data_IF_788102663610
#
_entry.id   IF_788102663610
#
_cell.length_a   1.000
_cell.length_b   1.000
_cell.length_c   1.000
_cell.angle_alpha   90.00
_cell.angle_beta   90.00
_cell.angle_gamma   90.00
#
_symmetry.space_group_name_H-M   'P 1'
#
loop_
_entity.id
_entity.type
_entity.pdbx_description
1 polymer ?
#
# COMPACT_ATOMS: atom_id res chain seq x y z
N UNK A 1 -13.13 -18.37 29.75
CA UNK A 1 -11.94 -17.47 29.21
C UNK A 1 -11.68 -18.02 27.77
N UNK A 2 -12.22 -17.36 26.43
CA UNK A 2 -12.57 -17.73 25.42
C UNK A 2 -11.20 -18.25 24.70
N UNK A 3 -10.80 -19.08 23.78
CA UNK A 3 -9.53 -19.14 23.34
C UNK A 3 -8.89 -18.31 22.47
N UNK A 4 -9.67 -17.05 22.14
CA UNK A 4 -8.97 -16.10 21.22
C UNK A 4 -8.07 -15.32 22.09
N UNK A 5 -8.30 -15.42 23.81
CA UNK A 5 -8.04 -14.41 24.61
C UNK A 5 -6.43 -14.93 24.87
N UNK A 6 -6.59 -16.42 25.23
CA UNK A 6 -4.96 -16.92 25.33
C UNK A 6 -4.42 -16.84 24.01
N UNK A 7 -5.09 -17.17 23.10
CA UNK A 7 -3.87 -17.26 21.58
C UNK A 7 -3.41 -15.78 21.30
N UNK A 8 -4.10 -14.81 21.67
CA UNK A 8 -3.88 -13.15 21.66
C UNK A 8 -2.82 -12.44 22.71
N UNK A 9 -2.64 -13.20 23.96
CA UNK A 9 -1.83 -12.72 25.41
C UNK A 9 -0.93 -13.85 24.48
N UNK A 10 -0.51 -14.76 24.05
CA UNK A 10 0.54 -15.46 23.41
C UNK A 10 1.14 -14.96 22.60
N UNK A 11 0.48 -14.56 21.57
CA UNK A 11 1.17 -13.99 20.10
C UNK A 11 1.87 -12.55 20.87
N UNK A 12 0.97 -11.82 21.39
CA UNK A 12 1.59 -10.30 22.12
C UNK A 12 2.79 -10.79 23.26
N UNK A 13 2.79 -12.17 24.40
CA UNK A 13 4.12 -12.17 24.75
C UNK A 13 5.15 -12.75 24.22
N UNK A 14 5.12 -13.32 23.25
CA UNK A 14 6.30 -13.84 22.22
C UNK A 14 6.42 -12.61 21.08
N UNK A 15 6.23 -11.28 21.08
CA UNK A 15 5.95 -10.44 20.00
C UNK A 15 6.94 -9.89 20.22
N UNK A 16 8.25 -10.32 20.24
CA UNK A 16 10.34 -9.69 20.29
C UNK A 16 9.96 -8.69 18.96
N UNK A 17 9.02 -8.24 18.19
CA UNK A 17 9.35 -6.82 17.65
C UNK A 17 8.43 -5.81 18.62
N UNK A 18 7.37 -6.15 19.44
CA UNK A 18 7.36 -5.11 20.35
C UNK A 18 8.36 -3.88 20.29
N UNK A 19 9.43 -4.27 20.93
CA UNK A 19 10.65 -3.63 21.81
C UNK A 19 11.03 -2.54 20.68
N UNK A 20 11.32 -3.05 19.35
CA UNK A 20 12.24 -2.15 18.39
C UNK A 20 10.80 -1.75 17.70
N UNK A 21 9.79 -1.94 17.77
CA UNK A 21 8.91 -1.14 16.86
C UNK A 21 8.47 0.19 17.95
N UNK A 22 8.47 -0.10 18.79
CA UNK A 22 8.04 1.32 19.99
C UNK A 22 9.35 1.84 20.07
N UNK A 23 10.70 1.65 19.77
CA UNK A 23 11.76 2.23 19.82
C UNK A 23 11.72 3.25 18.74
N UNK A 24 11.30 2.40 17.49
CA UNK A 24 11.10 3.08 16.21
C UNK A 24 10.37 3.95 15.89
N UNK A 25 9.23 3.98 17.07
CA UNK A 25 8.02 4.47 16.69
C UNK A 25 8.21 6.10 17.14
N UNK A 26 9.10 6.00 18.54
CA UNK A 26 9.47 7.36 19.34
C UNK A 26 10.18 8.16 18.41
N UNK A 27 10.81 7.32 17.82
CA UNK A 27 11.98 8.25 17.22
C UNK A 27 11.28 8.53 16.05
N UNK A 28 10.28 8.18 15.10
CA UNK A 28 9.38 8.46 14.38
C UNK A 28 9.06 9.63 14.68
N UNK A 29 8.87 9.90 15.72
CA UNK A 29 7.64 10.97 16.35
C UNK A 29 8.40 12.37 16.64
N UNK A 30 9.52 12.31 16.86
CA UNK A 30 10.20 12.88 16.83
C UNK A 30 10.67 13.60 15.64
N UNK A 31 10.42 13.01 14.50
CA UNK A 31 11.09 12.79 12.95
C UNK A 31 10.19 12.84 11.68
N UNK A 32 8.69 13.33 12.14
CA UNK A 32 7.74 13.27 10.91
C UNK A 32 8.29 13.50 9.67
N UNK A 33 8.98 13.96 9.23
CA UNK A 33 9.52 13.96 7.52
C UNK A 33 9.72 12.63 7.82
N UNK A 34 10.94 12.18 8.12
CA UNK A 34 10.74 10.76 7.74
C UNK A 34 10.33 9.51 7.86
N UNK A 35 9.21 10.05 8.97
CA UNK A 35 7.77 8.90 9.36
C UNK A 35 7.50 8.78 7.75
N UNK A 36 6.90 9.99 7.49
CA UNK A 36 5.53 10.20 6.10
C UNK A 36 7.02 9.29 4.75
N UNK A 37 8.02 9.79 4.63
CA UNK A 37 9.18 9.21 3.77
C UNK A 37 9.03 7.68 3.52
N UNK A 38 9.19 7.19 5.24
CA UNK A 38 9.25 5.59 5.20
C UNK A 38 7.50 4.84 4.92
N UNK A 39 6.85 5.56 5.28
CA UNK A 39 5.56 4.86 5.01
C UNK A 39 5.17 5.08 3.72
N UNK A 40 5.35 6.12 3.16
CA UNK A 40 5.05 6.20 1.33
C UNK A 40 5.83 5.03 0.77
N UNK A 41 7.48 4.94 1.23
CA UNK A 41 8.61 3.96 0.66
C UNK A 41 7.50 2.49 1.03
N UNK A 42 7.14 2.18 2.39
CA UNK A 42 6.48 0.41 2.66
C UNK A 42 5.25 0.42 1.58
N UNK A 43 4.41 1.80 1.49
CA UNK A 43 3.13 1.40 0.75
C UNK A 43 3.43 1.48 -0.92
N UNK A 44 4.24 1.73 -1.34
CA UNK A 44 4.57 1.75 -2.53
C UNK A 44 5.48 0.28 -2.92
N UNK A 45 6.76 -0.12 -2.12
CA UNK A 45 6.77 -1.60 -1.72
C UNK A 45 5.93 -2.51 -1.96
N UNK A 46 5.18 -2.27 -0.67
CA UNK A 46 4.21 -3.19 -0.55
C UNK A 46 2.66 -3.73 -1.57
N UNK A 47 2.47 -2.33 -2.65
CA UNK A 47 1.89 -2.51 -3.79
C UNK A 47 2.39 -3.07 -5.46
N UNK A 48 3.95 -2.71 -5.44
CA UNK A 48 4.63 -3.56 -5.99
C UNK A 48 4.83 -4.75 -5.85
N UNK A 49 5.14 -5.08 -4.66
CA UNK A 49 5.36 -6.83 -4.39
C UNK A 49 4.17 -7.58 -4.79
N UNK A 50 2.49 -7.03 -4.09
CA UNK A 50 1.49 -7.42 -4.56
C UNK A 50 0.74 -7.55 -6.07
N UNK A 51 1.25 -6.38 -6.57
CA UNK A 51 1.27 -6.66 -8.38
C UNK A 51 2.26 -7.81 -8.92
N UNK A 52 3.23 -8.31 -8.72
CA UNK A 52 4.20 -9.18 -8.66
C UNK A 52 3.87 -10.32 -8.30
N UNK A 53 3.35 -10.22 -7.09
CA UNK A 53 2.26 -11.68 -6.73
C UNK A 53 1.59 -12.02 -7.65
N UNK A 54 0.33 -11.23 -7.62
CA UNK A 54 -0.60 -11.54 -8.89
C UNK A 54 -0.65 -11.58 -9.96
N UNK A 55 0.70 -11.21 -10.51
CA UNK A 55 1.27 -12.11 -12.15
C UNK A 55 2.35 -12.71 -11.72
N UNK A 56 2.73 -13.38 -10.91
CA UNK A 56 2.91 -14.49 -10.80
C UNK A 56 1.94 -15.48 -10.66
N UNK A 57 0.83 -15.30 -9.80
CA UNK A 57 -0.57 -16.50 -9.62
C UNK A 57 -0.16 -17.61 -10.92
N UNK A 58 -0.38 -18.88 -11.07
CA UNK A 58 -1.14 -19.42 -12.26
C UNK A 58 -2.29 -19.23 -12.56
N UNK A 59 -3.14 -17.93 -12.22
CA UNK A 59 -4.44 -18.20 -12.57
C UNK A 59 -4.74 -16.62 -13.48
N UNK A 60 -6.02 -16.43 -14.00
CA UNK A 60 -6.54 -15.13 -14.39
C UNK A 60 -6.31 -13.96 -13.73
N UNK A 61 -6.08 -13.00 -14.41
CA UNK A 61 -5.43 -11.34 -13.58
C UNK A 61 -6.81 -11.17 -12.73
N UNK A 62 -7.96 -11.59 -13.10
CA UNK A 62 -9.28 -11.19 -12.21
C UNK A 62 -9.69 -12.12 -10.99
N UNK A 63 -8.64 -13.48 -11.31
CA UNK A 63 -8.77 -14.45 -10.17
C UNK A 63 -7.48 -14.16 -9.39
N UNK A 64 -6.65 -13.85 -9.94
CA UNK A 64 -5.36 -13.33 -8.72
C UNK A 64 -5.61 -12.69 -8.16
N UNK A 65 -6.21 -11.22 -8.81
CA UNK A 65 -7.17 -10.44 -8.04
C UNK A 65 -7.64 -9.99 -7.14
N UNK A 66 -8.85 -11.46 -6.92
CA UNK A 66 -9.41 -11.52 -6.26
C UNK A 66 -8.77 -12.21 -4.72
N UNK A 67 -7.99 -13.14 -5.14
CA UNK A 67 -7.13 -13.96 -4.40
C UNK A 67 -6.40 -12.67 -3.25
N UNK A 68 -5.82 -12.11 -3.78
CA UNK A 68 -4.90 -10.84 -3.06
C UNK A 68 -5.83 -9.99 -2.63
N UNK A 69 -7.28 -9.62 -3.34
CA UNK A 69 -8.13 -8.58 -2.23
C UNK A 69 -8.28 -9.61 -1.00
N UNK A 70 -9.11 -10.76 -1.04
CA UNK A 70 -8.99 -11.57 0.01
C UNK A 70 -8.00 -11.85 1.21
N UNK A 71 -6.97 -12.04 0.59
CA UNK A 71 -5.68 -12.38 1.06
C UNK A 71 -5.74 -10.61 2.00
N UNK A 72 -5.56 -9.75 1.61
CA UNK A 72 -5.43 -8.17 2.13
C UNK A 72 -6.54 -7.86 2.83
N UNK A 73 -7.63 -8.34 2.93
CA UNK A 73 -9.13 -8.50 3.24
C UNK A 73 -8.81 -8.51 5.00
N UNK A 74 -8.19 -10.22 5.44
CA UNK A 74 -8.12 -11.10 6.18
C UNK A 74 -6.85 -10.45 7.01
N UNK A 75 -6.03 -10.01 6.43
CA UNK A 75 -4.45 -9.51 6.91
C UNK A 75 -5.15 -8.19 7.47
N UNK A 76 -5.65 -7.56 6.79
CA UNK A 76 -6.69 -5.94 7.64
C UNK A 76 -7.57 -6.53 8.84
N UNK A 77 -8.24 -7.71 8.76
CA UNK A 77 -9.48 -7.76 9.81
C UNK A 77 -8.54 -8.56 10.89
N UNK A 78 -7.16 -9.21 10.37
CA UNK A 78 -6.77 -10.39 11.91
C UNK A 78 -5.13 -9.75 12.19
N UNK A 79 -4.32 -8.64 11.29
CA UNK A 79 -3.50 -7.83 11.80
C UNK A 79 -3.14 -6.44 12.28
N UNK A 80 -3.96 -6.21 11.04
CA UNK A 80 -4.07 -5.13 11.30
C UNK A 80 -4.68 -4.03 11.81
N UNK A 81 -6.03 -4.67 12.53
CA UNK A 81 -6.74 -4.06 13.40
C UNK A 81 -5.76 -4.06 14.61
N UNK A 82 -4.59 -4.49 14.77
CA UNK A 82 -3.79 -4.22 15.75
C UNK A 82 -2.18 -3.45 15.42
N UNK A 83 -2.03 -3.47 14.21
CA UNK A 83 -0.84 -2.94 13.98
C UNK A 83 -1.14 -1.32 13.90
N UNK A 84 -0.12 -0.55 14.46
CA UNK A 84 -0.16 0.61 13.95
C UNK A 84 -0.42 1.47 13.04
N UNK A 85 -0.64 0.54 11.68
CA UNK A 85 -0.39 1.32 10.23
C UNK A 85 -0.88 0.03 9.88
N UNK A 86 -2.11 0.51 8.33
CA UNK A 86 -3.21 -0.27 7.60
C UNK A 86 -3.06 0.15 6.28
N UNK A 87 -1.99 -1.09 5.60
CA UNK A 87 -1.16 -0.93 4.26
C UNK A 87 -1.72 -2.25 2.92
N UNK A 88 -2.63 -2.94 4.00
CA UNK A 88 -2.95 -3.97 3.35
C UNK A 88 -4.05 -3.45 1.68
N UNK A 89 -5.12 -2.97 2.31
CA UNK A 89 -5.65 -2.60 1.26
C UNK A 89 -5.19 -1.02 0.16
N UNK A 90 -4.62 -0.26 0.55
CA UNK A 90 -3.98 0.66 -0.61
C UNK A 90 -2.66 -0.45 -1.33
N UNK A 91 -2.11 -1.30 -0.81
CA UNK A 91 -1.27 -2.01 -1.18
C UNK A 91 -2.03 -2.84 -2.32
N UNK A 92 -3.10 -3.18 -1.76
CA UNK A 92 -4.23 -4.05 -2.83
C UNK A 92 -4.21 -3.18 -4.43
N UNK A 93 -4.88 -1.56 -3.77
CA UNK A 93 -5.01 -0.71 -4.80
C UNK A 93 -3.91 -0.53 -5.80
N UNK A 94 -2.73 -0.25 -5.14
CA UNK A 94 -1.53 0.01 -5.50
C UNK A 94 -1.70 -0.81 -6.61
N UNK A 95 -1.73 -2.58 -6.50
CA UNK A 95 -1.15 -3.61 -7.62
C UNK A 95 -2.32 -3.51 -8.51
N UNK A 96 -3.29 -2.66 -8.42
CA UNK A 96 -3.95 -2.33 -9.49
C UNK A 96 -3.80 -0.99 -10.81
N UNK A 97 -3.28 -0.02 -9.47
CA UNK A 97 -3.31 1.10 -10.30
C UNK A 97 -1.74 1.27 -11.20
N UNK A 98 -0.81 0.47 -10.34
CA UNK A 98 0.94 0.32 -10.91
C UNK A 98 0.36 -0.46 -12.73
N UNK A 99 0.29 -1.20 -12.75
CA UNK A 99 0.34 -1.85 -14.01
C UNK A 99 -0.90 -1.20 -15.29
N UNK A 100 -1.81 -0.45 -14.92
CA UNK A 100 -2.91 -0.09 -15.59
C UNK A 100 -2.28 1.67 -15.75
N UNK A 101 -1.62 2.25 -15.16
CA UNK A 101 -0.96 3.98 -15.18
C UNK A 101 0.23 4.06 -15.31
N UNK A 102 1.47 3.30 -14.85
CA UNK A 102 2.62 3.00 -15.39
C UNK A 102 3.22 3.76 -16.58
N UNK A 103 3.01 2.60 -17.91
CA UNK A 103 3.16 2.95 -19.16
C UNK A 103 2.75 4.54 -19.52
N UNK A 104 1.21 4.66 -19.59
CA UNK A 104 0.81 6.04 -19.81
C UNK A 104 1.47 7.36 -18.84
N UNK A 105 1.85 7.17 -17.83
CA UNK A 105 2.20 7.93 -17.27
C UNK A 105 4.18 8.44 -17.29
N UNK A 106 4.41 6.97 -17.95
CA UNK A 106 5.93 7.34 -18.56
C UNK A 106 5.77 7.99 -19.93
N UNK A 107 4.74 7.65 -20.72
CA UNK A 107 4.23 8.72 -21.92
C UNK A 107 4.32 10.19 -21.87
N UNK A 108 3.38 10.39 -20.82
CA UNK A 108 3.35 11.62 -20.32
C UNK A 108 4.65 12.37 -20.33
N UNK A 109 5.74 11.58 -19.19
CA UNK A 109 6.94 12.30 -18.90
C UNK A 109 7.54 12.51 -19.62
N UNK A 110 7.62 11.61 -20.62
CA UNK A 110 8.81 11.16 -21.99
C UNK A 110 8.82 11.94 -23.06
N UNK A 111 6.89 12.83 -23.02
CA UNK A 111 6.80 13.60 -23.96
C UNK A 111 6.41 12.57 -25.36
N UNK A 112 6.24 11.53 -25.14
CA UNK A 112 5.71 10.43 -26.17
C UNK A 112 3.81 11.01 -26.22
N UNK A 113 2.99 10.91 -25.48
CA UNK A 113 2.00 11.40 -25.31
C UNK A 113 1.44 12.74 -25.93
N UNK A 114 2.13 13.60 -26.39
CA UNK A 114 1.87 14.50 -27.06
C UNK A 114 2.55 14.48 -28.91
N UNK A 115 2.64 13.25 -29.57
CA UNK A 115 3.27 12.86 -30.52
C UNK A 115 1.36 13.71 -31.32
N UNK A 116 0.75 13.01 -30.47
CA UNK A 116 -1.26 13.05 -31.30
C UNK A 116 -1.85 13.51 -29.82
N UNK A 117 -3.15 14.19 -30.41
CA UNK A 117 -4.29 14.49 -29.41
C UNK A 117 -4.85 13.14 -29.00
N UNK A 118 -5.02 12.29 -29.32
CA UNK A 118 -5.37 10.82 -29.33
C UNK A 118 -4.41 9.98 -27.95
N UNK A 119 -3.70 9.80 -28.69
CA UNK A 119 -2.33 9.78 -27.49
C UNK A 119 -2.58 10.68 -26.53
N UNK A 120 -2.99 11.51 -26.83
CA UNK A 120 -2.35 12.48 -25.04
C UNK A 120 -3.94 12.06 -24.00
N UNK A 121 -4.89 12.13 -25.06
CA UNK A 121 -6.04 11.94 -23.92
C UNK A 121 -6.11 10.86 -23.61
N UNK A 122 -5.57 9.21 -24.47
CA UNK A 122 -5.36 7.99 -24.11
C UNK A 122 -4.05 7.42 -22.46
N UNK A 123 -3.57 8.62 -22.88
CA UNK A 123 -2.33 8.48 -21.94
C UNK A 123 -2.75 9.16 -20.39
N UNK A 124 -3.32 10.47 -20.34
CA UNK A 124 -4.25 11.14 -19.61
C UNK A 124 -5.22 10.56 -18.86
N UNK A 125 -6.16 9.62 -19.38
CA UNK A 125 -7.15 8.98 -19.05
C UNK A 125 -6.60 7.53 -18.21
N UNK A 126 -5.83 6.68 -18.89
CA UNK A 126 -4.99 6.05 -18.30
C UNK A 126 -3.81 6.35 -17.20
N UNK A 127 -3.65 7.19 -17.31
CA UNK A 127 -2.54 7.74 -15.72
C UNK A 127 -3.62 7.76 -14.67
N UNK A 128 -4.62 8.22 -14.79
CA UNK A 128 -5.89 8.26 -13.34
C UNK A 128 -5.28 7.75 -12.31
N UNK A 129 -5.81 5.93 -12.94
CA UNK A 129 -5.34 5.31 -11.48
C UNK A 129 -4.13 5.34 -10.66
N UNK A 130 -3.10 5.62 -11.63
CA UNK A 130 -1.64 5.96 -10.77
C UNK A 130 -1.92 6.89 -10.15
N UNK A 131 -2.14 8.22 -10.53
CA UNK A 131 -2.41 9.54 -10.08
C UNK A 131 -3.39 9.73 -8.57
N UNK A 132 -4.31 8.74 -9.07
CA UNK A 132 -5.56 8.62 -7.37
C UNK A 132 -4.84 7.90 -6.54
N UNK A 133 -3.52 6.50 -6.85
CA UNK A 133 -3.36 5.82 -6.12
C UNK A 133 -2.31 6.57 -5.54
N UNK A 134 -1.50 7.36 -5.71
CA UNK A 134 -0.18 8.15 -5.53
C UNK A 134 -0.82 9.82 -4.72
N UNK A 135 -1.97 10.26 -4.56
CA UNK A 135 -2.77 10.76 -4.15
C UNK A 135 -2.97 10.38 -2.77
N UNK A 136 -4.03 9.36 -2.85
CA UNK A 136 -4.46 8.42 -1.74
C UNK A 136 -3.18 8.48 -0.99
N UNK A 137 -1.93 7.88 -1.10
CA UNK A 137 -0.86 7.40 -0.24
C UNK A 137 -0.61 8.55 0.58
N UNK A 138 -0.94 9.82 0.04
CA UNK A 138 -0.15 11.16 0.50
C UNK A 138 -1.04 11.92 1.37
N UNK A 139 -2.83 11.33 1.11
CA UNK A 139 -3.55 12.15 1.73
C UNK A 139 -3.40 10.50 3.24
N UNK A 140 -3.31 9.79 3.39
CA UNK A 140 -3.00 8.62 3.82
C UNK A 140 -2.29 8.33 4.76
N UNK A 141 -1.10 9.20 4.45
CA UNK A 141 0.12 8.96 5.31
C UNK A 141 0.55 10.48 6.18
N UNK A 142 -0.02 11.41 5.26
CA UNK A 142 -0.41 13.08 5.78
C UNK A 142 -1.32 13.08 7.20
N UNK A 143 -2.66 12.04 6.75
CA UNK A 143 -3.48 11.86 7.74
C UNK A 143 -2.83 10.89 9.29
N UNK A 144 -2.23 10.05 8.97
CA UNK A 144 -1.33 9.03 10.06
C UNK A 144 -0.27 9.85 10.58
N UNK A 145 0.69 10.67 9.89
CA UNK A 145 1.72 11.15 10.91
C UNK A 145 0.91 12.57 11.47
N UNK A 146 0.11 13.48 10.86
CA UNK A 146 -0.63 14.59 11.09
C UNK A 146 -1.65 14.67 12.17
N UNK A 147 -2.42 13.91 12.45
CA UNK A 147 -3.40 12.99 13.42
C UNK A 147 -3.01 12.48 14.70
N UNK A 148 -1.90 12.06 14.38
CA UNK A 148 -0.91 11.78 15.83
C UNK A 148 0.01 12.52 16.39
N UNK A 149 -0.14 14.27 16.30
CA UNK A 149 0.06 15.21 17.05
C UNK A 149 -0.84 15.38 17.69
#
# INVERSE_FOLDING_TARGET
MTLSLSLHNTIEKYNVLEKPTNQLYEYFKTHPSLYKTALVANHLFRAVSMAAFALALPFSIPISAGICFAGSLFYRLTVETHCAYKFALPAFAGSIALPMGQTALADLISGVAFTSMSTFALALVSSLPLTAYFAYIALTVNHDVDSRR
#
